data_IF_209786634065
#
_entry.id   IF_209786634065
#
_cell.length_a   1.000
_cell.length_b   1.000
_cell.length_c   1.000
_cell.angle_alpha   90.00
_cell.angle_beta   90.00
_cell.angle_gamma   90.00
#
_symmetry.space_group_name_H-M   'P 1'
#
loop_
_entity.id
_entity.type
_entity.pdbx_description
1 polymer ?
#
# COMPACT_ATOMS: atom_id res chain seq x y z
N UNK A 1 20.58 6.62 -21.19
CA UNK A 1 19.96 6.19 -20.13
C UNK A 1 20.09 4.84 -19.36
N UNK A 2 20.13 4.30 -20.24
CA UNK A 2 21.09 2.71 -19.86
C UNK A 2 22.16 2.57 -18.99
N UNK A 3 23.03 3.49 -19.42
CA UNK A 3 24.13 3.91 -18.64
C UNK A 3 24.10 4.29 -16.91
N UNK A 4 23.19 5.12 -17.10
CA UNK A 4 22.38 5.64 -15.76
C UNK A 4 22.28 4.74 -14.48
N UNK A 5 21.78 3.23 -14.56
CA UNK A 5 21.65 1.93 -14.15
C UNK A 5 22.65 0.98 -14.20
N UNK A 6 23.71 1.02 -14.70
CA UNK A 6 24.77 0.11 -15.11
C UNK A 6 25.62 -0.49 -13.83
N UNK A 7 25.37 0.53 -12.77
CA UNK A 7 25.90 -0.01 -11.62
C UNK A 7 25.09 -1.26 -11.03
N UNK A 8 23.63 -1.37 -11.65
CA UNK A 8 22.43 -2.55 -10.55
C UNK A 8 22.28 -3.57 -11.66
N UNK A 9 23.20 -3.55 -13.17
CA UNK A 9 22.63 -4.67 -13.42
C UNK A 9 23.31 -6.17 -13.17
N UNK A 10 22.57 -7.17 -13.67
CA UNK A 10 23.09 -8.57 -13.56
C UNK A 10 24.46 -9.41 -14.55
N UNK A 11 24.62 -9.60 -14.55
CA UNK A 11 26.23 -10.15 -15.72
C UNK A 11 25.73 -10.59 -16.86
N UNK A 12 24.18 -11.03 -16.94
CA UNK A 12 23.56 -10.65 -18.52
C UNK A 12 23.07 -10.12 -19.03
N UNK A 13 22.90 -8.43 -18.07
CA UNK A 13 21.89 -7.82 -18.35
C UNK A 13 23.48 -6.72 -19.41
N UNK A 14 24.67 -6.70 -18.91
CA UNK A 14 25.81 -6.27 -19.13
C UNK A 14 26.41 -6.84 -20.42
N UNK A 15 26.31 -8.46 -20.42
CA UNK A 15 26.63 -9.32 -21.42
C UNK A 15 25.60 -8.54 -22.83
N UNK A 16 24.00 -8.85 -22.55
CA UNK A 16 23.55 -8.11 -23.48
C UNK A 16 24.00 -6.98 -24.21
N UNK A 17 24.18 -5.45 -23.11
CA UNK A 17 24.66 -4.54 -23.60
C UNK A 17 25.72 -4.16 -24.59
N UNK A 18 26.61 -5.29 -24.21
CA UNK A 18 28.06 -4.81 -25.06
C UNK A 18 27.65 -5.65 -26.27
N UNK A 19 27.08 -6.74 -26.15
CA UNK A 19 26.38 -7.45 -27.76
C UNK A 19 25.67 -6.42 -28.14
N UNK A 20 24.94 -5.87 -27.77
CA UNK A 20 24.30 -4.50 -28.89
C UNK A 20 24.74 -3.73 -28.96
N UNK A 21 25.53 -2.97 -28.20
CA UNK A 21 27.04 -2.44 -28.76
C UNK A 21 27.80 -2.47 -29.83
N UNK A 22 28.31 -3.83 -29.79
CA UNK A 22 28.77 -4.35 -31.08
C UNK A 22 27.96 -4.36 -32.41
N UNK A 23 26.69 -4.84 -32.24
CA UNK A 23 25.86 -4.86 -33.46
C UNK A 23 25.23 -3.78 -34.17
N UNK A 24 25.30 -2.61 -33.15
CA UNK A 24 24.38 -1.62 -33.49
C UNK A 24 22.55 -1.81 -33.83
N UNK A 25 22.45 -2.90 -32.52
CA UNK A 25 20.95 -3.35 -32.65
C UNK A 25 20.62 -3.18 -31.58
N UNK A 26 19.27 -3.38 -30.90
CA UNK A 26 18.91 -3.35 -29.94
C UNK A 26 17.49 -4.78 -29.72
N UNK A 27 17.55 -5.68 -28.84
CA UNK A 27 16.91 -6.67 -28.47
C UNK A 27 15.56 -5.95 -28.22
N UNK A 28 14.28 -6.65 -28.70
CA UNK A 28 13.03 -6.34 -28.43
C UNK A 28 12.31 -7.15 -27.59
N UNK A 29 11.44 -6.89 -26.62
CA UNK A 29 10.17 -7.81 -26.38
C UNK A 29 8.97 -7.96 -27.58
N UNK A 30 8.98 -8.66 -27.71
CA UNK A 30 7.97 -8.43 -29.40
C UNK A 30 6.62 -8.77 -28.85
N UNK A 31 5.66 -8.44 -28.41
CA UNK A 31 4.12 -8.86 -27.87
C UNK A 31 3.00 -8.54 -28.93
N UNK A 32 2.59 -9.43 -29.32
CA UNK A 32 1.21 -9.92 -30.00
C UNK A 32 0.04 -9.38 -28.97
N UNK A 33 -0.68 -8.33 -28.92
CA UNK A 33 -2.02 -7.75 -28.57
C UNK A 33 -3.10 -7.82 -29.13
N UNK A 34 -4.26 -8.23 -28.10
CA UNK A 34 -5.41 -8.22 -28.86
C UNK A 34 -6.60 -6.96 -28.35
N UNK A 35 -7.16 -6.66 -29.71
CA UNK A 35 -8.51 -5.04 -29.06
C UNK A 35 -8.60 -5.06 -27.29
N UNK A 36 -9.10 -6.23 -26.98
CA UNK A 36 -9.08 -6.08 -25.33
C UNK A 36 -7.52 -5.40 -24.73
N UNK A 37 -6.90 -5.84 -24.77
CA UNK A 37 -5.26 -5.00 -24.26
C UNK A 37 -5.17 -4.13 -25.09
N UNK A 38 -5.34 -3.76 -25.87
CA UNK A 38 -5.11 -2.49 -26.43
C UNK A 38 -6.21 -1.61 -26.25
N UNK A 39 -7.15 -1.47 -25.60
CA UNK A 39 -8.03 -0.53 -24.93
C UNK A 39 -7.76 -0.73 -23.36
N UNK A 40 -7.12 -1.35 -22.70
CA UNK A 40 -6.49 -1.44 -21.44
C UNK A 40 -5.10 -0.64 -21.19
N UNK A 41 -4.40 -0.33 -22.12
CA UNK A 41 -3.16 0.59 -22.43
C UNK A 41 -3.06 1.65 -21.87
N UNK A 42 -2.45 1.95 -21.21
CA UNK A 42 -2.13 3.94 -20.37
C UNK A 42 -1.45 4.47 -21.82
N UNK A 43 -1.69 5.49 -22.13
CA UNK A 43 -1.71 6.01 -23.47
C UNK A 43 -0.65 7.30 -22.71
N UNK A 44 0.32 7.65 -23.23
CA UNK A 44 1.39 8.69 -22.93
C UNK A 44 0.76 9.48 -24.46
N UNK A 45 -0.34 10.78 -24.10
CA UNK A 45 -0.57 11.46 -25.46
C UNK A 45 -2.05 11.07 -25.86
N UNK A 46 -1.85 10.96 -27.19
CA UNK A 46 -3.54 10.88 -27.68
C UNK A 46 -3.21 9.15 -28.02
N UNK A 47 -4.39 8.30 -28.29
CA UNK A 47 -4.36 7.07 -28.15
C UNK A 47 -4.86 7.28 -29.67
N UNK A 48 -4.23 6.29 -30.49
CA UNK A 48 -4.80 5.53 -31.70
C UNK A 48 -6.02 4.91 -32.09
N UNK A 49 -6.28 5.05 -33.35
CA UNK A 49 -7.40 3.97 -33.63
C UNK A 49 -7.16 2.40 -33.67
N UNK A 50 -7.66 1.59 -33.26
CA UNK A 50 -7.77 0.08 -32.93
C UNK A 50 -7.28 -0.60 -34.39
N UNK A 51 -8.33 0.35 -35.71
CA UNK A 51 -8.22 -0.36 -36.81
C UNK A 51 -7.14 0.20 -37.85
N UNK A 52 -6.42 1.32 -37.52
CA UNK A 52 -5.26 1.93 -38.01
C UNK A 52 -3.92 1.27 -37.76
N UNK A 53 -4.19 0.13 -35.93
CA UNK A 53 -3.06 -0.34 -35.55
C UNK A 53 -3.21 -1.96 -36.15
N UNK A 54 -4.20 -2.34 -36.56
CA UNK A 54 -4.77 -3.31 -37.03
C UNK A 54 -3.75 -3.86 -38.15
N UNK A 55 -3.38 -2.67 -38.67
CA UNK A 55 -3.19 -3.06 -40.40
C UNK A 55 -1.58 -3.84 -40.37
N UNK A 56 -1.03 -3.55 -38.83
CA UNK A 56 0.26 -4.37 -38.63
C UNK A 56 0.93 -3.75 -39.38
N UNK A 57 1.14 -2.15 -39.94
CA UNK A 57 2.56 -1.68 -40.13
C UNK A 57 3.04 -0.87 -39.44
N UNK A 58 2.23 -0.92 -37.93
CA UNK A 58 2.68 0.01 -37.19
C UNK A 58 2.55 -0.87 -36.18
N UNK A 59 3.61 -0.04 -34.48
CA UNK A 59 3.95 -0.55 -33.29
C UNK A 59 3.95 0.71 -32.70
N UNK A 60 3.61 -0.37 -31.24
CA UNK A 60 3.12 0.53 -30.06
C UNK A 60 4.00 0.44 -29.21
N UNK A 61 5.05 1.43 -28.70
CA UNK A 61 6.16 1.08 -27.67
C UNK A 61 5.94 1.84 -26.47
N UNK A 62 6.56 0.48 -24.98
CA UNK A 62 6.27 0.96 -24.35
C UNK A 62 7.25 1.60 -23.30
N UNK A 63 6.74 2.73 -22.73
CA UNK A 63 7.19 3.69 -22.23
C UNK A 63 7.88 3.69 -20.55
N UNK A 64 7.27 2.59 -19.91
CA UNK A 64 7.75 1.73 -19.07
C UNK A 64 9.06 1.97 -18.62
N UNK A 65 9.71 2.20 -17.38
CA UNK A 65 10.98 1.76 -17.03
C UNK A 65 10.65 1.58 -15.32
N UNK A 66 10.71 0.28 -15.39
CA UNK A 66 10.83 -0.42 -13.95
C UNK A 66 11.47 0.17 -12.79
N UNK A 67 12.70 0.67 -13.40
CA UNK A 67 13.58 0.60 -12.41
C UNK A 67 13.75 2.25 -12.56
N UNK A 68 13.28 3.16 -12.90
CA UNK A 68 13.19 4.64 -13.08
C UNK A 68 11.60 5.03 -12.43
N UNK A 69 11.77 6.20 -11.82
CA UNK A 69 10.42 6.86 -11.60
C UNK A 69 9.69 7.69 -12.65
N UNK A 70 10.44 7.60 -13.70
CA UNK A 70 10.12 8.88 -14.40
C UNK A 70 9.89 7.76 -16.11
N UNK A 71 8.71 8.05 -16.82
CA UNK A 71 8.52 7.38 -18.17
C UNK A 71 9.83 7.51 -18.76
N UNK A 72 10.28 6.45 -19.45
CA UNK A 72 11.64 6.84 -20.44
C UNK A 72 10.97 6.47 -21.86
N UNK A 73 10.75 7.28 -22.80
CA UNK A 73 10.61 7.44 -24.35
C UNK A 73 11.65 7.09 -25.13
N UNK A 74 12.08 6.13 -25.96
CA UNK A 74 12.85 5.48 -26.77
C UNK A 74 12.62 5.97 -28.15
N UNK A 75 11.28 5.92 -28.64
CA UNK A 75 10.78 6.82 -29.65
C UNK A 75 9.60 7.27 -29.53
N UNK A 76 10.10 8.25 -31.03
CA UNK A 76 8.65 9.30 -30.81
C UNK A 76 8.03 8.56 -31.76
N UNK A 77 6.29 8.87 -31.66
CA UNK A 77 5.28 8.95 -32.66
C UNK A 77 5.94 9.08 -34.03
N UNK A 78 5.48 8.70 -35.30
CA UNK A 78 6.21 8.76 -36.20
C UNK A 78 7.63 8.40 -36.79
N UNK A 79 8.29 8.04 -35.80
CA UNK A 79 9.64 7.16 -36.26
C UNK A 79 9.64 5.96 -36.58
N UNK A 80 10.36 5.33 -37.84
CA UNK A 80 10.12 4.07 -38.02
C UNK A 80 11.46 3.20 -37.33
N UNK A 81 11.86 2.29 -37.93
CA UNK A 81 12.54 1.46 -37.70
C UNK A 81 12.15 -0.38 -38.15
N UNK A 82 13.46 -1.06 -38.12
CA UNK A 82 13.65 -2.21 -38.86
C UNK A 82 13.79 -2.93 -38.04
N UNK A 83 12.97 -4.19 -37.46
CA UNK A 83 13.00 -5.58 -36.74
C UNK A 83 13.30 -6.61 -37.62
N UNK A 84 14.11 -7.17 -37.12
CA UNK A 84 14.32 -8.82 -37.34
C UNK A 84 14.24 -10.07 -36.49
N UNK A 85 13.50 -10.41 -37.16
CA UNK A 85 12.99 -11.57 -36.52
C UNK A 85 13.98 -12.73 -36.36
N UNK A 86 14.00 -13.76 -35.79
CA UNK A 86 14.99 -14.91 -35.02
C UNK A 86 14.80 -16.05 -36.41
N UNK A 87 13.60 -16.02 -37.42
CA UNK A 87 13.46 -16.48 -38.73
C UNK A 87 13.74 -15.72 -39.69
N UNK A 88 15.24 -14.75 -39.92
CA UNK A 88 15.40 -14.15 -41.18
C UNK A 88 14.94 -13.47 -40.88
N UNK A 89 13.23 -13.05 -41.19
CA UNK A 89 12.82 -12.34 -41.76
C UNK A 89 12.84 -10.69 -41.30
N UNK A 90 12.80 -9.59 -42.37
CA UNK A 90 12.55 -8.34 -41.70
C UNK A 90 11.58 -7.25 -41.84
N UNK A 91 11.08 -6.37 -41.23
CA UNK A 91 9.86 -5.55 -41.82
C UNK A 91 10.17 -4.70 -40.56
N UNK A 92 9.88 -3.09 -41.79
CA UNK A 92 9.81 -2.00 -41.49
C UNK A 92 8.81 -1.22 -40.57
N UNK A 93 8.71 -0.88 -39.65
CA UNK A 93 7.38 -0.14 -38.89
C UNK A 93 7.20 1.07 -38.34
N UNK A 94 6.19 1.70 -38.53
CA UNK A 94 6.05 3.13 -37.97
C UNK A 94 5.87 3.20 -36.45
N UNK A 95 6.24 3.87 -35.91
CA UNK A 95 5.63 3.98 -34.39
C UNK A 95 4.59 4.90 -34.31
N UNK A 96 3.16 4.50 -33.69
CA UNK A 96 1.79 5.12 -34.11
C UNK A 96 2.31 5.80 -32.94
N UNK A 97 2.70 5.31 -31.45
CA UNK A 97 2.24 6.14 -30.36
C UNK A 97 2.97 4.77 -29.18
N UNK A 98 3.28 5.58 -27.90
CA UNK A 98 4.14 5.16 -26.68
C UNK A 98 2.62 4.67 -25.85
N UNK A 99 2.62 3.78 -25.43
CA UNK A 99 1.62 2.81 -23.95
C UNK A 99 2.06 2.18 -23.27
N UNK A 100 1.68 2.24 -21.96
CA UNK A 100 1.92 1.29 -20.63
C UNK A 100 1.55 0.30 -20.84
N UNK A 101 1.83 -0.98 -20.71
CA UNK A 101 1.10 -2.28 -20.79
C UNK A 101 0.46 -2.18 -19.07
N UNK A 102 -0.96 -2.41 -19.05
CA UNK A 102 -1.17 -2.74 -17.24
C UNK A 102 -0.58 -3.58 -16.60
N UNK A 103 -0.42 -3.27 -15.10
CA UNK A 103 0.16 -3.82 -14.59
C UNK A 103 -0.15 -4.86 -14.68
N UNK A 104 -1.30 -5.61 -14.27
CA UNK A 104 -1.89 -7.06 -14.37
C UNK A 104 -1.54 -7.88 -15.79
N UNK A 105 -1.29 -7.39 -16.71
CA UNK A 105 -0.49 -7.60 -18.01
C UNK A 105 1.01 -7.39 -18.37
N UNK A 106 1.35 -7.10 -17.64
CA UNK A 106 2.76 -6.31 -17.45
C UNK A 106 3.85 -7.62 -17.71
N UNK A 107 5.16 -8.07 -18.15
CA UNK A 107 5.44 -9.28 -17.61
C UNK A 107 6.64 -8.78 -16.80
N UNK A 108 6.98 -9.90 -16.02
CA UNK A 108 7.78 -9.80 -14.72
C UNK A 108 9.09 -9.64 -14.60
N UNK A 109 9.16 -10.78 -16.32
CA UNK A 109 10.62 -10.81 -16.47
C UNK A 109 11.38 -9.79 -17.53
N UNK A 110 10.67 -8.82 -18.13
CA UNK A 110 10.98 -7.40 -18.74
C UNK A 110 12.53 -7.65 -18.08
N UNK A 111 13.74 -7.56 -18.81
CA UNK A 111 15.09 -7.23 -18.85
C UNK A 111 15.34 -5.29 -19.00
N UNK A 112 15.77 -4.95 -17.96
CA UNK A 112 16.00 -3.55 -18.23
C UNK A 112 16.60 -2.82 -19.75
N UNK A 113 17.34 -3.95 -20.32
CA UNK A 113 18.06 -4.03 -21.65
C UNK A 113 17.16 -4.38 -23.23
N UNK A 114 15.84 -4.45 -22.80
CA UNK A 114 15.29 -4.71 -23.88
C UNK A 114 13.78 -3.66 -23.64
N UNK A 115 13.52 -3.53 -25.27
CA UNK A 115 12.48 -1.99 -25.64
C UNK A 115 11.14 -3.44 -26.03
N UNK A 116 10.17 -2.44 -25.16
CA UNK A 116 8.95 -3.70 -25.30
C UNK A 116 7.60 -3.29 -26.25
N UNK A 117 7.86 -3.74 -27.34
CA UNK A 117 7.53 -3.21 -28.60
C UNK A 117 5.92 -4.65 -28.52
N UNK A 118 5.13 -3.42 -28.95
CA UNK A 118 3.50 -4.03 -29.21
C UNK A 118 3.33 -4.04 -30.69
N UNK A 119 2.58 -5.19 -30.92
CA UNK A 119 2.05 -5.37 -32.00
C UNK A 119 0.23 -5.73 -32.17
N UNK A 120 -0.27 -6.07 -33.54
CA UNK A 120 -1.77 -7.43 -33.27
C UNK A 120 -1.37 -8.38 -33.03
N UNK A 121 -1.77 -9.03 -32.56
CA UNK A 121 -2.10 -10.49 -32.46
C UNK A 121 -1.76 -11.48 -33.42
N UNK A 122 -2.65 -10.79 -34.94
CA UNK A 122 -2.59 -11.48 -36.31
C UNK A 122 -1.12 -11.31 -36.69
N UNK A 123 -0.78 -9.44 -36.72
CA UNK A 123 1.13 -9.63 -37.03
C UNK A 123 1.81 -10.75 -36.28
N UNK A 124 1.80 -10.31 -35.44
CA UNK A 124 2.55 -11.66 -34.17
C UNK A 124 2.89 -12.93 -34.68
N UNK A 125 1.74 -13.37 -34.99
CA UNK A 125 1.66 -15.02 -35.41
C UNK A 125 2.30 -15.24 -36.50
N UNK A 126 1.76 -14.24 -37.90
CA UNK A 126 2.17 -14.07 -39.27
C UNK A 126 3.76 -13.74 -39.17
N UNK A 127 4.56 -13.03 -38.34
CA UNK A 127 6.05 -12.59 -38.26
C UNK A 127 6.82 -14.18 -37.73
N UNK A 128 6.08 -14.43 -36.73
CA UNK A 128 6.56 -15.63 -35.75
C UNK A 128 6.19 -16.81 -35.87
N UNK A 129 5.26 -16.98 -36.52
CA UNK A 129 4.54 -18.37 -36.21
C UNK A 129 4.50 -18.78 -35.47
N UNK A 130 4.23 -18.38 -34.09
CA UNK A 130 3.98 -18.70 -32.72
C UNK A 130 2.52 -18.28 -32.69
N UNK A 131 1.86 -19.23 -32.16
CA UNK A 131 0.22 -19.30 -31.94
C UNK A 131 -0.26 -19.66 -30.07
N UNK A 132 0.71 -19.43 -29.34
CA UNK A 132 0.83 -19.96 -28.03
C UNK A 132 0.50 -18.47 -27.44
N UNK A 133 -0.56 -18.32 -26.78
CA UNK A 133 -0.59 -17.67 -25.91
C UNK A 133 0.32 -17.68 -24.62
N UNK A 134 1.03 -16.57 -24.39
CA UNK A 134 1.71 -16.46 -23.26
C UNK A 134 0.81 -15.87 -21.34
N UNK A 135 -0.22 -15.04 -22.16
CA UNK A 135 -1.31 -14.31 -20.92
C UNK A 135 -2.47 -14.80 -21.89
N UNK A 136 -3.36 -14.65 -21.23
CA UNK A 136 -5.18 -14.75 -21.22
C UNK A 136 -5.65 -14.11 -20.10
N UNK A 137 -5.58 -12.41 -20.15
CA UNK A 137 -6.97 -11.89 -19.51
C UNK A 137 -8.43 -12.07 -19.89
N UNK A 138 -8.75 -12.63 -18.95
CA UNK A 138 -10.35 -12.99 -18.87
C UNK A 138 -10.84 -11.76 -17.98
N UNK A 139 -11.96 -10.99 -18.61
CA UNK A 139 -12.79 -10.14 -17.54
C UNK A 139 -14.36 -10.78 -17.63
N UNK A 140 -14.45 -11.05 -16.47
CA UNK A 140 -15.76 -11.83 -15.84
C UNK A 140 -16.91 -10.58 -15.82
N UNK A 141 -18.13 -11.37 -16.14
CA UNK A 141 -19.07 -10.31 -15.92
C UNK A 141 -19.37 -9.69 -14.14
N UNK A 142 -19.90 -8.91 -13.62
CA UNK A 142 -19.86 -7.95 -12.74
C UNK A 142 -20.29 -9.40 -11.66
N UNK A 143 -20.01 -10.00 -10.88
CA UNK A 143 -20.28 -11.20 -9.87
C UNK A 143 -20.21 -12.15 -10.32
N UNK A 144 -19.77 -12.57 -11.04
CA UNK A 144 -19.62 -14.00 -11.66
C UNK A 144 -18.20 -14.77 -11.69
N UNK A 145 -17.27 -13.63 -11.20
CA UNK A 145 -16.26 -14.21 -10.87
C UNK A 145 -15.24 -14.62 -10.41
N UNK A 146 -16.33 -15.67 -8.79
CA UNK A 146 -16.17 -17.05 -8.36
C UNK A 146 -16.59 -18.25 -9.48
N UNK A 147 -17.29 -18.19 -10.51
CA UNK A 147 -17.92 -19.11 -11.08
C UNK A 147 -17.02 -19.24 -12.18
N UNK A 148 -16.52 -18.04 -12.47
CA UNK A 148 -15.46 -18.53 -13.82
C UNK A 148 -14.00 -18.81 -12.71
N UNK A 149 -13.72 -18.32 -11.58
CA UNK A 149 -12.73 -19.16 -11.07
C UNK A 149 -12.63 -20.89 -11.02
N UNK A 150 -14.03 -20.98 -10.44
CA UNK A 150 -15.00 -22.74 -10.37
C UNK A 150 -13.99 -23.15 -11.67
N UNK A 151 -14.89 -22.72 -12.50
CA UNK A 151 -14.82 -22.90 -14.17
C UNK A 151 -13.38 -23.69 -14.44
N UNK A 152 -12.30 -22.27 -14.32
CA UNK A 152 -11.21 -22.52 -14.59
C UNK A 152 -10.20 -23.43 -13.79
N UNK A 153 -10.35 -23.75 -12.67
CA UNK A 153 -9.74 -24.34 -11.59
C UNK A 153 -10.12 -25.89 -11.96
N UNK A 154 -11.35 -25.96 -12.36
CA UNK A 154 -11.81 -27.66 -12.68
C UNK A 154 -11.38 -28.05 -13.98
N UNK A 155 -11.10 -27.32 -15.26
CA UNK A 155 -11.67 -27.81 -16.37
C UNK A 155 -10.15 -26.98 -17.01
N UNK A 156 -9.38 -26.36 -16.45
CA UNK A 156 -8.37 -25.67 -16.96
C UNK A 156 -6.93 -26.59 -16.38
N UNK A 157 -6.94 -25.82 -15.07
CA UNK A 157 -5.90 -26.63 -14.34
C UNK A 157 -5.84 -27.80 -13.98
N UNK A 158 -6.79 -28.85 -14.02
CA UNK A 158 -6.55 -30.20 -14.25
C UNK A 158 -5.68 -30.56 -15.36
N UNK A 159 -5.99 -30.44 -16.23
CA UNK A 159 -5.43 -30.83 -17.41
C UNK A 159 -3.90 -30.41 -17.84
N UNK A 160 -3.75 -29.23 -17.11
CA UNK A 160 -1.95 -28.78 -17.32
C UNK A 160 -1.63 -27.76 -16.12
N UNK A 161 -1.06 -28.65 -15.59
CA UNK A 161 0.17 -27.80 -13.93
C UNK A 161 0.78 -26.70 -15.06
N UNK A 162 1.12 -26.77 -16.15
CA UNK A 162 2.17 -25.54 -16.51
C UNK A 162 1.38 -24.04 -16.92
N UNK A 163 -0.03 -24.52 -16.29
CA UNK A 163 -0.83 -23.08 -16.19
C UNK A 163 -0.56 -22.05 -15.11
N UNK A 164 -0.25 -20.95 -14.90
CA UNK A 164 -0.79 -20.17 -13.70
C UNK A 164 -1.85 -19.54 -14.19
N UNK A 165 -2.83 -19.52 -12.89
CA UNK A 165 -3.76 -18.57 -12.90
C UNK A 165 -4.02 -17.79 -11.71
N UNK A 166 -3.99 -16.69 -12.06
CA UNK A 166 -4.10 -15.24 -10.99
C UNK A 166 -5.44 -14.75 -10.96
N UNK A 167 -6.41 -14.64 -10.29
CA UNK A 167 -7.55 -13.87 -10.18
C UNK A 167 -7.62 -13.10 -9.01
N UNK A 168 -8.39 -11.98 -9.68
CA UNK A 168 -8.60 -10.62 -8.33
C UNK A 168 -9.31 -11.14 -6.90
N UNK A 169 -9.97 -12.28 -7.20
CA UNK A 169 -10.19 -13.04 -5.74
C UNK A 169 -9.05 -13.62 -4.63
N UNK A 170 -8.09 -13.93 -5.40
CA UNK A 170 -6.92 -14.82 -4.98
C UNK A 170 -5.99 -13.68 -4.02
N UNK A 171 -5.65 -12.35 -4.99
CA UNK A 171 -5.04 -11.62 -4.64
C UNK A 171 -5.84 -10.84 -3.57
N UNK A 172 -7.21 -10.38 -3.70
CA UNK A 172 -7.77 -10.14 -2.68
C UNK A 172 -7.33 -10.61 -1.07
N UNK A 173 -7.87 -12.22 -1.19
CA UNK A 173 -7.53 -13.20 -0.35
C UNK A 173 -6.15 -13.40 -0.22
N UNK A 174 -5.23 -13.44 -0.27
CA UNK A 174 -4.07 -12.90 -0.04
C UNK A 174 -3.70 -11.35 0.70
N UNK A 175 -4.13 -10.79 -0.01
CA UNK A 175 -3.71 -9.20 0.65
C UNK A 175 -4.22 -9.12 1.72
N UNK A 176 -5.71 -9.59 2.33
CA UNK A 176 -6.28 -9.38 3.34
C UNK A 176 -5.65 -10.71 4.48
N UNK A 177 -4.86 -11.55 4.25
CA UNK A 177 -4.47 -12.29 4.95
C UNK A 177 -2.80 -11.79 5.05
N UNK A 178 -2.35 -11.16 4.40
CA UNK A 178 -0.93 -10.57 4.73
C UNK A 178 -1.36 -9.03 5.58
N UNK A 179 -2.43 -8.15 5.40
CA UNK A 179 -2.57 -6.87 6.29
C UNK A 179 -3.24 -7.52 7.44
N UNK A 180 -3.74 -8.39 7.90
CA UNK A 180 -4.61 -9.49 9.09
C UNK A 180 -3.17 -9.55 9.56
N UNK A 181 -2.29 -10.30 9.36
CA UNK A 181 -0.96 -10.70 10.04
C UNK A 181 -0.78 -8.95 10.74
N UNK A 182 -0.43 -8.33 10.31
CA UNK A 182 -0.11 -6.69 11.02
C UNK A 182 -0.86 -6.25 11.47
N UNK A 183 -1.99 -6.38 11.38
CA UNK A 183 -3.36 -5.72 12.42
C UNK A 183 -3.24 -6.63 13.64
N UNK A 184 -2.71 -7.94 13.87
CA UNK A 184 -2.73 -8.54 14.69
C UNK A 184 -1.42 -8.77 15.56
N UNK A 185 -0.21 -8.42 14.76
CA UNK A 185 0.84 -8.03 15.52
C UNK A 185 0.90 -6.60 16.06
N UNK A 186 0.58 -5.76 15.26
CA UNK A 186 0.07 -4.14 15.79
C UNK A 186 -0.50 -3.87 16.81
N UNK A 187 -2.09 -4.99 16.80
CA UNK A 187 -2.98 -5.22 17.37
C UNK A 187 -2.54 -5.57 19.11
N UNK A 188 -1.76 -6.46 19.06
CA UNK A 188 -0.93 -6.99 20.61
C UNK A 188 -0.21 -6.31 20.86
N UNK A 189 0.87 -5.06 20.52
CA UNK A 189 1.48 -3.81 20.70
C UNK A 189 0.86 -2.95 21.00
N UNK A 190 -0.53 -2.83 20.43
CA UNK A 190 -1.03 -1.77 21.09
C UNK A 190 -1.81 -1.98 22.03
N UNK A 191 -2.40 -3.38 22.35
CA UNK A 191 -2.74 -3.67 23.84
C UNK A 191 -1.90 -3.66 24.87
N UNK A 192 -1.05 -4.08 24.71
CA UNK A 192 1.01 -4.29 25.58
C UNK A 192 0.82 -2.39 25.76
N UNK A 193 0.70 -1.42 25.05
CA UNK A 193 1.06 -0.01 25.32
C UNK A 193 0.20 0.79 25.74
N UNK A 194 -1.41 0.28 25.58
CA UNK A 194 -2.59 0.20 26.58
C UNK A 194 -2.49 -0.09 27.53
N UNK A 195 -2.13 -0.79 27.97
CA UNK A 195 -2.08 -1.45 29.90
C UNK A 195 -1.04 -0.89 30.37
N UNK A 196 0.15 -0.27 29.63
CA UNK A 196 0.87 0.23 30.07
C UNK A 196 0.82 1.38 30.40
N UNK A 197 0.13 2.32 29.48
CA UNK A 197 -0.10 3.47 30.11
C UNK A 197 -1.65 3.89 31.27
N UNK A 198 -2.57 2.63 31.10
CA UNK A 198 -3.34 2.73 32.35
C UNK A 198 -2.67 2.68 33.78
N UNK A 199 -1.98 1.38 33.82
CA UNK A 199 -1.03 1.53 34.93
C UNK A 199 0.06 2.52 34.93
N UNK A 200 0.61 3.44 34.32
CA UNK A 200 0.96 4.57 34.87
C UNK A 200 0.14 5.67 35.31
N UNK A 201 -0.81 5.80 34.34
CA UNK A 201 -2.20 6.56 34.78
C UNK A 201 -2.40 6.21 36.41
N UNK A 202 -2.96 4.59 36.49
CA UNK A 202 -3.15 4.28 38.08
C UNK A 202 -2.14 4.89 39.38
N UNK A 203 -0.97 4.53 38.84
CA UNK A 203 0.14 4.62 39.90
C UNK A 203 0.28 6.42 39.76
N UNK A 204 0.64 7.38 38.88
CA UNK A 204 0.31 8.94 38.80
C UNK A 204 -0.87 9.22 40.13
N UNK A 205 -1.79 8.65 39.35
CA UNK A 205 -3.17 9.30 40.38
C UNK A 205 -3.12 8.97 41.46
N UNK A 206 -2.62 7.72 41.98
CA UNK A 206 -2.67 7.11 43.28
C UNK A 206 -1.70 8.08 43.84
N UNK A 207 -0.60 8.64 43.92
CA UNK A 207 0.82 9.00 44.34
C UNK A 207 0.35 10.30 44.41
N UNK A 208 -0.05 11.29 43.25
CA UNK A 208 -1.33 12.59 43.81
C UNK A 208 -1.99 12.52 44.86
N UNK A 209 -2.98 11.41 44.53
CA UNK A 209 -4.34 11.25 46.23
C UNK A 209 -3.37 11.15 47.25
N UNK A 210 -2.53 10.23 47.23
CA UNK A 210 -1.70 9.61 48.40
C UNK A 210 -0.69 10.84 48.78
N UNK A 211 -0.22 11.69 47.99
CA UNK A 211 1.02 12.87 48.42
C UNK A 211 -0.06 13.77 48.83
N UNK A 212 -1.37 14.10 48.62
CA UNK A 212 -1.95 15.59 49.21
C UNK A 212 -2.92 14.84 50.13
N UNK A 213 -3.11 13.66 50.64
CA UNK A 213 -3.83 13.12 51.42
C UNK A 213 -4.35 14.23 52.75
N UNK A 214 -3.05 14.87 52.98
CA UNK A 214 -3.33 16.04 54.18
C UNK A 214 -4.45 16.98 53.57
N UNK A 215 -4.15 17.98 52.31
CA UNK A 215 -4.38 18.49 51.67
C UNK A 215 -5.98 18.85 51.48
N UNK A 216 -6.59 17.05 50.69
CA UNK A 216 -7.48 16.48 50.57
C UNK A 216 -8.47 16.61 52.03
N UNK A 217 -7.64 16.05 53.48
CA UNK A 217 -8.45 16.22 54.70
C UNK A 217 -8.82 17.68 55.00
N UNK A 218 -7.86 18.81 54.97
CA UNK A 218 -8.56 19.78 55.41
C UNK A 218 -9.14 20.54 54.93
N UNK A 219 -9.50 20.21 53.30
CA UNK A 219 -10.51 20.82 52.28
C UNK A 219 -11.77 20.07 52.90
N UNK A 220 -11.71 18.58 53.49
CA UNK A 220 -13.03 18.34 53.93
C UNK A 220 -13.40 19.20 55.34
N UNK A 221 -12.40 19.22 56.17
CA UNK A 221 -12.48 20.11 57.47
C UNK A 221 -13.08 21.75 57.03
N UNK A 222 -13.13 22.55 56.36
CA UNK A 222 -13.30 23.85 56.05
C UNK A 222 -14.53 23.48 55.11
N UNK A 223 -14.99 22.48 54.98
CA UNK A 223 -16.93 22.02 54.58
C UNK A 223 -16.61 21.42 53.27
N UNK A 224 -15.89 21.56 52.24
CA UNK A 224 -16.13 20.64 51.12
C UNK A 224 -16.45 19.12 51.20
N UNK A 225 -17.76 19.09 50.69
CA UNK A 225 -17.65 17.46 50.54
C UNK A 225 -17.19 16.41 49.92
N UNK A 226 -17.14 15.50 50.11
CA UNK A 226 -16.61 14.11 49.31
C UNK A 226 -16.86 13.49 48.11
N UNK A 227 -17.65 14.38 47.58
CA UNK A 227 -18.29 14.57 46.11
C UNK A 227 -17.80 15.54 45.64
N UNK A 228 -17.35 16.81 46.01
CA UNK A 228 -16.75 17.71 45.34
C UNK A 228 -15.39 17.72 45.34
N UNK A 229 -14.90 17.13 46.53
CA UNK A 229 -13.38 16.81 46.07
C UNK A 229 -13.29 15.44 45.25
N UNK A 230 -13.89 14.46 44.91
CA UNK A 230 -13.88 13.59 44.11
C UNK A 230 -14.22 14.04 42.94
N UNK A 231 -15.23 15.49 42.55
CA UNK A 231 -15.12 16.22 40.55
C UNK A 231 -13.74 16.61 40.79
N UNK A 232 -13.39 17.17 41.65
CA UNK A 232 -11.75 18.02 41.59
C UNK A 232 -10.84 17.04 40.96
N UNK A 233 -10.56 16.34 41.71
CA UNK A 233 -10.03 14.73 41.26
C UNK A 233 -10.00 14.25 39.59
N UNK A 234 -11.11 13.67 39.49
CA UNK A 234 -11.76 13.59 38.11
C UNK A 234 -11.59 14.84 37.36
N UNK A 235 -11.90 16.02 37.19
CA UNK A 235 -11.77 17.11 36.75
C UNK A 235 -9.83 17.00 36.44
N UNK A 236 -8.90 17.12 37.27
CA UNK A 236 -8.04 16.87 37.09
C UNK A 236 -7.35 15.48 35.72
N UNK A 237 -8.11 14.08 35.94
CA UNK A 237 -7.71 13.45 35.30
C UNK A 237 -8.28 13.93 34.32
N UNK A 238 -9.53 14.25 33.62
CA UNK A 238 -9.51 14.84 32.09
C UNK A 238 -8.30 15.77 32.17
N UNK A 239 -8.10 16.59 32.57
CA UNK A 239 -6.87 17.80 32.03
C UNK A 239 -5.82 16.93 31.54
N UNK A 240 -5.70 15.88 32.09
CA UNK A 240 -4.13 15.18 32.57
C UNK A 240 -4.25 14.26 31.21
N UNK A 241 -5.45 13.43 30.95
CA UNK A 241 -5.75 12.78 29.62
C UNK A 241 -5.96 13.66 28.59
N UNK A 242 -6.47 14.39 28.88
CA UNK A 242 -7.01 15.13 27.71
C UNK A 242 -5.82 15.92 26.89
N UNK A 243 -5.16 16.44 27.69
CA UNK A 243 -3.78 16.82 27.38
C UNK A 243 -3.02 16.15 26.31
N UNK A 244 -2.94 14.99 27.18
CA UNK A 244 -1.98 13.63 26.25
C UNK A 244 -2.43 13.58 25.33
N UNK A 245 -3.66 13.26 24.82
CA UNK A 245 -4.98 12.58 24.03
C UNK A 245 -4.63 14.04 22.99
N UNK A 246 -4.42 15.32 23.41
CA UNK A 246 -4.56 16.46 21.98
C UNK A 246 -2.60 16.17 21.62
N UNK A 247 -2.05 15.88 22.30
CA UNK A 247 -0.39 16.31 21.87
C UNK A 247 -0.19 14.93 21.47
N UNK A 248 -1.01 13.71 21.91
CA UNK A 248 -0.81 12.37 21.20
C UNK A 248 -1.52 12.14 19.09
N UNK A 249 -3.13 12.78 19.54
CA UNK A 249 -3.49 13.18 18.06
C UNK A 249 -2.21 14.35 17.29
N UNK A 250 -1.81 15.56 17.67
CA UNK A 250 -1.05 16.24 17.29
C UNK A 250 0.38 15.36 16.47
N UNK A 251 0.72 14.68 17.40
CA UNK A 251 2.06 13.45 16.95
C UNK A 251 2.03 12.42 15.49
N UNK A 252 0.23 12.12 15.84
CA UNK A 252 -0.40 11.40 14.74
C UNK A 252 -0.10 11.89 13.43
N UNK A 253 -1.40 13.11 13.39
CA UNK A 253 -1.41 14.16 12.44
C UNK A 253 -0.27 14.41 11.16
N UNK A 254 0.72 14.76 12.00
CA UNK A 254 1.84 15.62 11.44
C UNK A 254 3.29 14.30 10.95
N UNK A 255 3.43 13.50 12.62
CA UNK A 255 4.48 12.62 12.02
C UNK A 255 4.28 11.34 11.22
N UNK A 256 3.07 11.04 11.29
CA UNK A 256 2.56 9.77 10.32
C UNK A 256 2.45 10.27 9.54
N UNK A 257 2.24 11.33 8.99
CA UNK A 257 1.72 11.69 7.42
C UNK A 257 2.92 11.87 7.06
N UNK A 258 3.94 12.42 7.57
CA UNK A 258 5.09 13.06 6.92
C UNK A 258 5.87 11.31 6.92
N UNK A 259 6.40 10.77 8.04
CA UNK A 259 6.85 9.31 7.48
C UNK A 259 6.61 8.32 6.63
N UNK A 260 4.46 8.58 6.68
CA UNK A 260 4.15 7.03 5.37
C UNK A 260 4.48 8.08 4.42
N UNK A 261 3.98 9.49 3.87
CA UNK A 261 4.41 9.97 2.58
C UNK A 261 5.70 9.76 1.85
N UNK A 262 6.60 9.75 3.08
CA UNK A 262 8.21 9.27 2.73
C UNK A 262 8.70 7.85 2.48
N UNK A 263 8.31 6.90 2.98
CA UNK A 263 8.20 5.84 2.73
C UNK A 263 7.46 5.00 1.82
N UNK A 264 6.27 5.04 1.97
CA UNK A 264 5.32 4.45 0.98
C UNK A 264 4.75 5.37 -0.38
N UNK A 265 4.64 6.83 -0.23
CA UNK A 265 4.27 8.05 -1.33
C UNK A 265 4.51 7.57 -2.32
N UNK A 266 5.39 6.55 -2.89
CA UNK A 266 6.34 5.90 -4.15
C UNK A 266 5.49 4.92 -4.54
N UNK A 267 4.65 4.36 -3.24
CA UNK A 267 4.32 3.11 -3.98
C UNK A 267 3.04 3.48 -5.11
N UNK A 268 2.93 3.19 -5.98
CA UNK A 268 1.54 3.49 -7.11
C UNK A 268 0.55 3.07 -6.45
N UNK A 269 0.41 1.85 -5.77
CA UNK A 269 -1.06 1.90 -4.93
C UNK A 269 -1.56 2.41 -3.45
N UNK A 270 -0.45 3.27 -3.07
CA UNK A 270 -0.39 3.61 -1.57
C UNK A 270 -1.26 5.10 -1.75
N UNK A 271 -2.59 5.51 -1.34
CA UNK A 271 -3.48 6.09 -1.31
C UNK A 271 -3.59 6.65 0.85
N UNK A 272 -3.20 8.01 0.97
CA UNK A 272 -2.92 8.08 2.54
C UNK A 272 -4.14 8.91 2.83
N UNK A 273 -5.59 8.01 3.20
CA UNK A 273 -6.85 8.54 3.93
C UNK A 273 -6.76 8.19 5.25
N UNK A 274 -6.45 9.67 5.88
CA UNK A 274 -6.41 9.56 7.22
C UNK A 274 -8.01 10.15 7.90
N UNK A 275 -8.09 8.99 8.53
CA UNK A 275 -9.22 9.00 9.04
C UNK A 275 -9.69 9.23 10.34
N UNK A 276 -10.59 10.09 10.87
CA UNK A 276 -10.40 10.84 12.22
C UNK A 276 -11.49 9.69 13.25
N UNK A 277 -12.05 8.69 12.63
CA UNK A 277 -12.66 8.14 13.07
C UNK A 277 -11.77 7.44 14.17
N UNK A 278 -10.76 7.03 14.41
CA UNK A 278 -10.06 6.01 15.19
C UNK A 278 -9.84 7.07 16.33
N UNK A 279 -9.78 8.05 16.65
CA UNK A 279 -9.39 9.00 17.43
C UNK A 279 -10.30 9.43 17.90
N UNK A 280 -11.53 9.36 17.59
CA UNK A 280 -13.24 9.71 18.25
C UNK A 280 -13.41 8.53 18.93
N UNK A 281 -13.01 7.32 18.54
CA UNK A 281 -13.26 5.57 19.38
C UNK A 281 -12.49 5.89 20.47
N UNK A 282 -11.43 6.53 20.78
CA UNK A 282 -10.53 7.02 21.58
C UNK A 282 -11.19 7.71 23.15
N UNK A 283 -12.21 8.51 22.88
CA UNK A 283 -12.85 9.64 23.35
C UNK A 283 -13.28 8.91 24.43
N UNK A 284 -14.60 7.69 24.27
CA UNK A 284 -15.25 7.23 25.46
C UNK A 284 -14.59 6.44 26.35
N UNK A 285 -12.90 5.68 25.59
CA UNK A 285 -12.29 5.27 26.33
C UNK A 285 -11.57 5.88 27.41
N UNK A 286 -10.92 6.78 27.16
CA UNK A 286 -9.61 7.73 28.01
C UNK A 286 -10.87 8.28 28.82
N UNK A 287 -12.11 8.62 28.19
CA UNK A 287 -13.05 9.63 29.22
C UNK A 287 -13.52 8.30 30.55
N UNK A 288 -13.83 7.26 30.03
CA UNK A 288 -13.99 6.44 31.43
C UNK A 288 -12.68 5.89 32.42
N UNK A 289 -11.68 6.06 31.43
CA UNK A 289 -10.46 5.52 32.45
C UNK A 289 -10.30 7.25 33.23
N UNK A 290 -10.56 8.56 32.64
CA UNK A 290 -10.22 9.62 33.49
C UNK A 290 -11.57 9.68 34.57
N UNK A 291 -12.45 9.21 34.69
CA UNK A 291 -13.35 9.36 35.75
C UNK A 291 -13.59 8.18 36.61
N UNK A 292 -13.05 6.63 36.13
CA UNK A 292 -12.87 5.70 37.18
C UNK A 292 -11.90 5.78 37.85
N UNK A 293 -10.69 5.76 37.89
CA UNK A 293 -9.42 6.04 38.13
C UNK A 293 -9.16 6.88 39.26
N UNK A 294 -9.80 8.31 39.28
CA UNK A 294 -9.35 8.85 40.37
C UNK A 294 -10.53 8.91 41.32
N UNK A 295 -11.72 8.57 40.85
CA UNK A 295 -12.44 8.33 41.95
C UNK A 295 -12.87 7.12 42.69
N UNK A 296 -12.20 5.97 41.98
CA UNK A 296 -11.97 4.75 42.92
C UNK A 296 -10.54 4.96 43.73
N UNK A 297 -9.61 5.72 43.37
CA UNK A 297 -8.48 5.91 44.25
C UNK A 297 -8.90 6.90 45.19
N UNK A 298 -9.36 7.62 45.43
CA UNK A 298 -10.56 8.80 46.11
C UNK A 298 -11.14 8.15 46.78
N UNK A 299 -12.29 6.98 46.36
CA UNK A 299 -13.31 6.53 47.49
C UNK A 299 -12.09 5.31 48.22
N UNK A 300 -10.91 4.86 48.20
CA UNK A 300 -9.97 4.38 48.91
C UNK A 300 -9.29 4.73 49.98
N UNK A 301 -9.25 6.05 49.77
CA UNK A 301 -8.32 6.64 50.43
C UNK A 301 -9.32 7.31 51.57
N UNK A 302 -10.42 7.88 51.04
CA UNK A 302 -11.96 8.12 52.09
C UNK A 302 -12.24 7.17 52.78
N UNK A 303 -12.04 5.92 53.17
CA UNK A 303 -12.48 4.99 53.96
C UNK A 303 -11.63 5.26 55.31
N UNK A 304 -10.63 5.88 55.66
CA UNK A 304 -9.95 6.38 56.82
C UNK A 304 -10.40 7.38 56.96
N UNK A 305 -10.60 7.80 58.44
CA UNK A 305 -11.30 8.61 59.10
C UNK A 305 -10.22 9.91 58.65
N UNK A 306 -11.33 11.41 58.76
CA UNK A 306 -10.51 12.71 58.61
C UNK A 306 -9.16 12.62 59.65
N UNK A 307 -9.62 12.74 60.50
CA UNK A 307 -8.40 12.46 62.13
C UNK A 307 -6.99 12.12 62.08
N UNK A 308 -7.43 10.49 61.27
CA UNK A 308 -6.37 9.21 61.23
C UNK A 308 -5.93 9.95 59.79
N UNK A 309 -6.20 10.54 58.83
CA UNK A 309 -5.30 11.15 57.52
C UNK A 309 -4.64 12.32 57.75
N UNK A 310 -5.21 12.68 59.04
CA UNK A 310 -4.36 14.28 59.20
C UNK A 310 -3.09 13.95 60.28
N UNK A 311 -3.47 13.09 61.48
CA UNK A 311 -2.39 12.55 62.03
C UNK A 311 -0.78 11.41 61.80
N UNK A 312 -1.71 10.82 60.69
CA UNK A 312 -0.61 9.60 60.22
C UNK A 312 0.64 10.55 59.09
N UNK A 313 2.09 10.40 59.60
CA UNK A 313 3.03 10.94 59.41
C UNK A 313 3.55 10.23 58.40
#
# INVERSE_FOLDING_TARGET
LAEKNKENWTDYEKQIWEETKAGNTVKVHFLGISEVVFDMLEWKGEKCSWNTFKSGDYVIVDYSDKYTEQPVSYYQSGETFKMEYGNGKQKDYGVIGEAMMPYSLDYPYADSVYITVMVPEEEYITQTGNQSAMYAAIDAKKGEDKQVKEYIDKNVLKENDMINVSSVLDMKASFRRFVGKYYMIGGFLVVILAFIGIMNFFNTTATSVISRKKELALLEVVGMTKKQISKMLVAEGFLYLGGAFMIAVLLVVVGAKQILINTLGTAFFFQLHLTIVPCLLMVPILSGIAYAIPKYQFKKMSQESVVERIRKE
#
